data_IF_796497876472
#
_entry.id   IF_796497876472
#
_cell.length_a   1.000
_cell.length_b   1.000
_cell.length_c   1.000
_cell.angle_alpha   90.00
_cell.angle_beta   90.00
_cell.angle_gamma   90.00
#
_symmetry.space_group_name_H-M   'P 1'
#
loop_
_entity.id
_entity.type
_entity.pdbx_description
1 polymer ?
#
# COMPACT_ATOMS: atom_id res chain seq x y z
N UNK A 1 2.05 16.29 -23.56
CA UNK A 1 1.42 15.18 -23.25
C UNK A 1 -0.03 14.99 -23.89
N UNK A 2 -0.61 13.72 -24.15
CA UNK A 2 -1.85 13.84 -24.98
C UNK A 2 -2.64 13.36 -23.92
N UNK A 3 -4.08 14.48 -24.31
CA UNK A 3 -5.14 14.37 -23.40
C UNK A 3 -5.39 13.17 -22.88
N UNK A 4 -5.04 12.12 -23.44
CA UNK A 4 -5.93 10.56 -23.19
C UNK A 4 -4.82 10.30 -22.16
N UNK A 5 -3.46 10.91 -22.01
CA UNK A 5 -2.50 10.01 -20.90
C UNK A 5 -3.25 9.78 -19.70
N UNK A 6 -3.16 8.49 -19.19
CA UNK A 6 -3.20 8.29 -17.95
C UNK A 6 -2.29 8.89 -16.39
N UNK A 7 -2.48 10.02 -15.56
CA UNK A 7 -1.65 10.32 -14.87
C UNK A 7 -1.48 9.25 -13.86
N UNK A 8 -3.09 8.67 -12.78
CA UNK A 8 -3.44 8.17 -11.94
C UNK A 8 -3.61 6.85 -12.58
N UNK A 9 -3.33 5.52 -12.52
CA UNK A 9 -3.41 4.71 -12.66
C UNK A 9 -4.74 4.00 -11.54
N UNK A 10 -4.66 4.26 -10.90
CA UNK A 10 -5.65 3.48 -9.19
C UNK A 10 -6.69 4.81 -9.47
N UNK A 11 -6.87 5.68 -10.05
CA UNK A 11 -8.59 5.88 -10.31
C UNK A 11 -8.75 6.70 -11.15
N UNK A 12 -8.23 6.01 -12.41
CA UNK A 12 -8.10 6.51 -13.58
C UNK A 12 -8.61 7.67 -14.24
N UNK A 13 -7.42 8.53 -13.44
CA UNK A 13 -7.57 9.83 -14.14
C UNK A 13 -6.13 10.53 -14.88
N UNK A 14 -6.94 11.03 -16.15
CA UNK A 14 -5.86 11.58 -17.48
C UNK A 14 -5.22 12.87 -17.27
N UNK A 15 -4.36 13.13 -18.12
CA UNK A 15 -3.66 14.01 -17.95
C UNK A 15 -4.35 15.52 -18.54
N UNK A 16 -5.74 15.53 -19.28
CA UNK A 16 -6.68 16.53 -19.24
C UNK A 16 -7.33 16.78 -17.75
N UNK A 17 -7.93 15.85 -17.38
CA UNK A 17 -8.82 16.16 -16.09
C UNK A 17 -8.13 16.97 -14.81
N UNK A 18 -6.34 16.60 -14.68
CA UNK A 18 -5.97 17.28 -14.62
C UNK A 18 -5.27 18.69 -14.91
N UNK A 19 -5.40 19.36 -16.09
CA UNK A 19 -5.04 20.36 -16.86
C UNK A 19 -6.50 21.09 -15.92
N UNK A 20 -7.87 20.66 -16.57
CA UNK A 20 -9.08 21.24 -16.12
C UNK A 20 -8.87 21.38 -14.93
N UNK A 21 -8.86 20.59 -13.99
CA UNK A 21 -8.85 21.18 -12.36
C UNK A 21 -7.64 21.97 -12.27
N UNK A 22 -6.60 22.50 -13.24
CA UNK A 22 -5.67 23.07 -12.90
C UNK A 22 -6.20 25.01 -13.22
N UNK A 23 -7.14 24.63 -14.63
CA UNK A 23 -7.66 25.91 -15.31
C UNK A 23 -8.98 25.86 -14.11
N UNK A 24 -9.49 25.36 -13.47
CA UNK A 24 -10.58 25.81 -12.57
C UNK A 24 -10.04 26.35 -11.39
N UNK A 25 -8.23 26.38 -11.40
CA UNK A 25 -7.80 27.47 -10.28
C UNK A 25 -7.51 26.65 -9.28
N UNK A 26 -7.31 25.49 -9.22
CA UNK A 26 -6.61 24.64 -8.20
C UNK A 26 -5.16 24.54 -8.39
N UNK A 27 -4.58 25.10 -7.48
CA UNK A 27 -2.89 24.94 -7.90
C UNK A 27 -2.32 24.52 -7.03
N UNK A 28 -2.66 23.82 -6.52
CA UNK A 28 -1.75 23.15 -4.62
C UNK A 28 -1.68 21.27 -5.49
N UNK A 29 -1.27 20.86 -4.66
CA UNK A 29 -1.35 19.25 -5.06
C UNK A 29 -2.60 18.90 -3.85
N UNK A 30 -2.92 18.98 -3.13
CA UNK A 30 -3.87 18.73 -1.99
C UNK A 30 -5.06 19.08 -2.01
N UNK A 31 -5.12 19.92 -2.70
CA UNK A 31 -6.82 20.54 -3.77
C UNK A 31 -6.98 19.27 -4.90
N UNK A 32 -6.00 19.26 -5.87
CA UNK A 32 -6.12 18.58 -7.00
C UNK A 32 -6.39 17.16 -6.17
N UNK A 33 -5.56 16.87 -5.01
CA UNK A 33 -5.84 15.25 -4.80
C UNK A 33 -7.17 15.16 -4.08
N UNK A 34 -7.72 16.96 -3.22
CA UNK A 34 -9.38 16.20 -2.97
C UNK A 34 -9.86 16.36 -3.86
N UNK A 35 -9.80 16.69 -5.21
CA UNK A 35 -11.03 16.88 -5.73
C UNK A 35 -10.50 15.59 -7.06
N UNK A 36 -9.85 15.18 -7.66
CA UNK A 36 -9.54 14.07 -8.89
C UNK A 36 -9.39 12.63 -7.64
N UNK A 37 -9.43 12.66 -6.01
CA UNK A 37 -8.69 11.60 -5.34
C UNK A 37 -7.76 10.97 -5.62
N UNK A 38 -6.38 11.91 -6.57
CA UNK A 38 -5.32 11.16 -6.82
C UNK A 38 -4.38 11.00 -5.80
N UNK A 39 -3.83 9.64 -5.76
CA UNK A 39 -2.90 9.20 -4.68
C UNK A 39 -3.97 8.58 -3.59
N UNK A 40 -5.33 8.64 -3.53
CA UNK A 40 -6.09 7.77 -2.48
C UNK A 40 -6.40 6.55 -2.61
N UNK A 41 -5.91 5.81 -3.66
CA UNK A 41 -5.89 4.56 -3.80
C UNK A 41 -4.79 3.48 -3.50
N UNK A 42 -4.24 2.13 -4.02
CA UNK A 42 -3.74 1.47 -3.52
C UNK A 42 -2.22 1.82 -3.12
N UNK A 43 -2.04 2.51 -4.46
CA UNK A 43 -0.59 3.06 -4.98
C UNK A 43 -0.47 4.29 -3.65
N UNK A 44 -0.93 4.98 -2.89
CA UNK A 44 -1.13 5.67 -2.15
C UNK A 44 -0.20 7.29 -2.50
N UNK A 45 -0.02 7.47 -3.91
CA UNK A 45 0.28 9.27 -4.70
C UNK A 45 1.86 8.34 -5.33
N UNK A 46 2.29 7.31 -4.58
CA UNK A 46 3.95 6.65 -4.82
C UNK A 46 4.12 7.35 -6.66
N UNK A 47 3.06 7.11 -7.24
CA UNK A 47 3.24 7.05 -8.94
C UNK A 47 3.02 8.79 -9.71
N UNK A 48 1.93 8.94 -9.04
CA UNK A 48 1.02 10.15 -9.57
C UNK A 48 1.59 11.85 -9.00
N UNK A 49 2.01 11.47 -7.88
CA UNK A 49 1.72 12.62 -7.39
C UNK A 49 3.30 13.69 -7.86
N UNK A 50 4.24 12.94 -8.25
CA UNK A 50 5.17 13.41 -8.53
C UNK A 50 5.21 14.06 -10.43
N UNK A 51 4.18 13.67 -11.03
CA UNK A 51 3.89 13.63 -11.74
C UNK A 51 3.09 14.95 -12.28
N UNK A 52 1.95 14.91 -11.24
CA UNK A 52 1.11 16.34 -11.09
C UNK A 52 1.34 17.31 -10.25
N UNK A 53 2.64 17.55 -9.94
CA UNK A 53 3.39 18.50 -9.41
C UNK A 53 4.57 19.13 -10.64
N UNK A 54 5.02 18.33 -11.69
CA UNK A 54 5.12 18.84 -12.84
C UNK A 54 4.55 19.64 -13.41
N UNK A 55 3.24 19.01 -13.41
CA UNK A 55 2.41 19.44 -14.44
C UNK A 55 1.64 20.69 -13.90
N UNK A 56 1.52 20.92 -12.54
CA UNK A 56 1.20 22.44 -12.13
C UNK A 56 2.57 23.50 -12.03
N UNK A 57 3.94 22.41 -12.15
CA UNK A 57 5.04 23.42 -12.25
C UNK A 57 5.02 24.21 -14.17
N UNK A 58 4.51 23.37 -15.17
CA UNK A 58 4.25 23.52 -16.50
C UNK A 58 3.58 24.45 -17.09
N UNK A 59 2.19 24.48 -15.93
CA UNK A 59 1.19 25.44 -15.82
C UNK A 59 1.35 27.01 -15.33
N UNK A 60 1.80 26.91 -14.31
CA UNK A 60 1.87 27.57 -13.12
C UNK A 60 3.25 28.85 -13.30
N UNK A 61 3.99 27.92 -13.62
CA UNK A 61 5.34 28.63 -13.87
C UNK A 61 6.29 28.53 -12.46
N UNK A 62 5.74 28.06 -11.01
CA UNK A 62 5.80 28.13 -9.85
C UNK A 62 7.57 27.22 -9.61
N UNK A 63 8.44 27.18 -8.93
CA UNK A 63 9.46 26.08 -9.22
C UNK A 63 8.83 25.10 -8.25
N UNK A 64 9.80 23.89 -8.60
CA UNK A 64 9.48 22.71 -7.67
C UNK A 64 9.58 22.91 -6.31
N UNK A 65 10.20 23.53 -5.68
CA UNK A 65 10.54 23.79 -4.18
C UNK A 65 9.33 24.32 -3.32
N UNK A 66 8.36 25.38 -4.65
CA UNK A 66 7.29 26.44 -3.79
C UNK A 66 5.75 24.80 -3.41
N UNK A 67 5.69 23.61 -4.38
CA UNK A 67 4.98 22.94 -4.32
C UNK A 67 4.58 21.81 -3.65
N UNK A 68 4.34 22.00 -2.06
CA UNK A 68 3.98 20.74 -1.10
C UNK A 68 3.69 19.88 -1.52
N UNK A 69 4.57 18.57 -1.59
CA UNK A 69 3.56 17.31 -1.38
C UNK A 69 3.66 16.53 0.09
N UNK A 70 2.00 15.77 -0.26
CA UNK A 70 1.57 15.24 0.82
C UNK A 70 2.15 14.82 1.87
N UNK A 71 2.25 14.95 2.77
CA UNK A 71 2.94 13.77 3.75
C UNK A 71 2.63 12.11 3.60
N UNK A 72 3.57 11.56 3.93
CA UNK A 72 3.70 10.28 3.92
C UNK A 72 3.00 9.45 5.47
N UNK A 73 1.78 8.68 5.52
CA UNK A 73 1.34 8.30 6.71
C UNK A 73 1.91 6.83 6.56
N UNK A 74 2.47 6.31 7.87
CA UNK A 74 2.20 4.64 7.90
C UNK A 74 0.81 4.20 7.99
N UNK A 75 1.02 3.04 7.79
CA UNK A 75 1.50 2.11 6.84
C UNK A 75 1.85 2.10 5.59
N UNK A 76 2.63 2.08 4.80
CA UNK A 76 3.32 2.80 3.21
C UNK A 76 2.80 1.76 2.61
N UNK A 77 2.53 0.46 2.53
CA UNK A 77 1.83 -0.61 2.14
C UNK A 77 0.63 -0.72 2.85
N UNK A 78 -0.20 -1.32 2.21
CA UNK A 78 -1.72 -2.14 3.01
C UNK A 78 -0.84 -3.36 3.79
N UNK A 79 -0.83 -3.58 4.92
CA UNK A 79 -0.26 -4.59 5.62
C UNK A 79 -1.91 -5.10 6.18
N UNK A 80 -2.52 -6.59 6.06
CA UNK A 80 -3.46 -7.10 6.71
C UNK A 80 -3.41 -6.56 8.04
N UNK A 81 -5.02 -6.20 8.82
CA UNK A 81 -5.53 -5.99 10.09
C UNK A 81 -4.92 -6.82 10.98
N UNK A 82 -4.89 -8.33 10.81
CA UNK A 82 -4.21 -9.27 11.50
C UNK A 82 -3.10 -9.61 12.19
N UNK A 83 -2.02 -8.73 10.94
CA UNK A 83 -0.93 -8.48 11.68
C UNK A 83 -0.83 -7.70 13.07
N UNK A 84 -1.55 -6.70 12.89
CA UNK A 84 -1.79 -5.69 14.08
C UNK A 84 -2.60 -6.18 15.38
N UNK A 85 -3.55 -7.11 14.99
CA UNK A 85 -3.80 -7.68 15.90
C UNK A 85 -3.72 -8.84 16.81
N UNK A 86 -2.19 -9.18 16.41
CA UNK A 86 -1.32 -10.47 16.72
C UNK A 86 -2.22 -11.37 16.75
N UNK A 87 -2.65 -11.39 15.36
CA UNK A 87 -3.80 -12.65 14.52
C UNK A 87 -2.90 -13.41 13.56
N UNK A 88 -2.97 -15.07 13.89
CA UNK A 88 -2.22 -15.82 12.65
C UNK A 88 -2.80 -15.05 11.62
N UNK A 89 -2.12 -14.46 10.29
CA UNK A 89 -2.69 -14.47 9.09
C UNK A 89 -1.98 -15.61 8.40
N UNK A 90 -2.94 -16.72 8.44
CA UNK A 90 -2.21 -17.56 7.05
C UNK A 90 -2.30 -17.21 6.01
N UNK A 91 -1.14 -16.79 5.21
CA UNK A 91 -0.47 -16.75 4.00
C UNK A 91 -1.06 -17.65 2.92
N UNK A 92 -1.82 -17.27 2.54
CA UNK A 92 -2.52 -17.64 1.09
C UNK A 92 -1.63 -17.72 -0.08
N UNK A 93 -0.59 -18.43 0.39
CA UNK A 93 1.01 -18.60 -0.55
C UNK A 93 1.29 -19.86 -0.92
N UNK A 94 0.46 -20.98 -0.43
CA UNK A 94 0.24 -22.34 -0.86
C UNK A 94 0.17 -22.40 -2.09
N UNK A 95 0.53 -22.33 -3.56
CA UNK A 95 0.60 -22.61 -4.78
C UNK A 95 0.60 -24.02 -4.49
N UNK A 96 -0.70 -24.86 -4.24
CA UNK A 96 -0.92 -26.21 -4.09
C UNK A 96 -0.73 -26.29 -2.38
N UNK A 97 -2.02 -26.22 -1.53
CA UNK A 97 -2.55 -26.99 -0.70
C UNK A 97 -4.03 -26.48 0.06
N UNK A 98 -4.65 -27.55 -0.84
CA UNK A 98 -6.57 -27.38 -0.26
C UNK A 98 -6.60 -27.18 0.75
N UNK A 99 -6.73 -25.73 1.74
CA UNK A 99 -6.72 -25.82 3.05
C UNK A 99 -7.89 -24.95 3.49
N UNK A 100 -9.72 -25.54 3.19
CA UNK A 100 -10.42 -25.17 3.86
C UNK A 100 -10.53 -25.62 5.35
N UNK A 101 -9.04 -24.66 6.13
CA UNK A 101 -8.66 -25.15 7.27
C UNK A 101 -8.66 -23.96 8.05
N UNK A 102 -9.70 -23.46 9.18
CA UNK A 102 -9.65 -22.85 10.41
C UNK A 102 -8.61 -21.42 10.84
N UNK A 103 -8.76 -20.05 10.25
CA UNK A 103 -8.88 -19.10 11.19
C UNK A 103 -8.62 -19.75 12.52
N UNK A 104 -7.25 -19.90 12.93
CA UNK A 104 -7.05 -20.25 14.36
C UNK A 104 -7.08 -18.77 14.92
N UNK A 105 -8.39 -18.56 16.26
CA UNK A 105 -7.96 -17.79 17.32
C UNK A 105 -6.44 -17.92 17.85
N UNK A 106 -6.43 -16.72 17.94
CA UNK A 106 -5.15 -16.40 18.85
C UNK A 106 -5.69 -16.28 20.46
N UNK A 107 -5.24 -17.72 20.89
CA UNK A 107 -5.94 -17.67 22.44
C UNK A 107 -5.21 -16.42 23.50
N UNK A 108 -5.90 -15.53 24.18
CA UNK A 108 -5.69 -14.26 24.89
C UNK A 108 -5.17 -14.82 26.33
N UNK A 109 -4.42 -16.02 25.99
CA UNK A 109 -3.45 -15.78 27.51
C UNK A 109 -2.28 -16.57 27.23
N UNK A 110 -1.59 -16.05 27.34
CA UNK A 110 0.21 -16.39 27.43
C UNK A 110 0.18 -17.64 28.24
N UNK A 111 0.81 -18.31 27.62
CA UNK A 111 0.57 -20.16 28.76
C UNK A 111 0.48 -21.25 27.57
N UNK A 112 0.11 -20.93 26.70
CA UNK A 112 0.08 -22.59 25.84
C UNK A 112 0.42 -21.84 24.55
N UNK A 113 2.02 -22.04 23.81
CA UNK A 113 2.29 -21.66 22.74
C UNK A 113 1.90 -23.00 21.51
N UNK A 114 1.13 -22.65 20.43
CA UNK A 114 0.73 -23.83 19.56
C UNK A 114 2.00 -25.00 19.01
N UNK A 115 1.43 -25.85 19.59
CA UNK A 115 2.92 -27.37 18.96
C UNK A 115 2.86 -26.72 17.68
N UNK A 116 3.64 -26.42 16.78
CA UNK A 116 4.27 -26.12 15.43
C UNK A 116 4.35 -27.78 14.52
N UNK A 117 3.10 -28.33 14.49
CA UNK A 117 3.01 -29.37 13.64
C UNK A 117 3.77 -29.07 12.67
N UNK A 118 5.46 -29.70 12.57
CA UNK A 118 6.37 -29.80 11.22
C UNK A 118 5.24 -30.07 10.04
N UNK A 119 4.58 -29.13 9.08
CA UNK A 119 4.69 -29.75 7.51
C UNK A 119 5.73 -30.28 6.93
N UNK A 120 6.18 -31.49 6.78
CA UNK A 120 7.36 -32.48 6.01
C UNK A 120 7.47 -31.32 4.39
N UNK A 121 7.55 -30.10 4.44
CA UNK A 121 9.03 -29.82 3.33
C UNK A 121 9.61 -29.82 3.37
N UNK A 122 10.71 -30.70 2.35
CA UNK A 122 11.88 -31.24 1.70
C UNK A 122 12.83 -29.97 2.67
N UNK A 123 13.88 -30.19 2.82
CA UNK A 123 15.33 -29.57 3.15
C UNK A 123 15.50 -27.81 3.05
N UNK A 124 15.73 -27.68 4.10
CA UNK A 124 17.02 -27.32 4.69
C UNK A 124 17.01 -26.41 6.08
N UNK A 125 17.68 -26.84 6.79
CA UNK A 125 18.03 -26.77 8.35
C UNK A 125 17.45 -25.50 9.49
N UNK A 126 17.01 -25.33 10.35
CA UNK A 126 18.37 -25.03 11.15
C UNK A 126 17.41 -24.59 12.37
N UNK A 127 17.31 -24.43 13.55
CA UNK A 127 18.84 -24.69 14.20
C UNK A 127 17.83 -25.65 15.82
N UNK A 128 19.09 -26.60 16.10
CA UNK A 128 18.56 -27.14 17.30
C UNK A 128 18.85 -26.92 18.82
N UNK A 129 18.75 -27.03 20.02
CA UNK A 129 19.30 -27.30 20.89
C UNK A 129 18.50 -27.03 21.96
N UNK A 130 17.94 -27.80 23.68
CA UNK A 130 18.73 -29.09 23.70
C UNK A 130 17.90 -29.05 25.33
N UNK A 131 17.26 -30.82 25.31
CA UNK A 131 17.01 -31.34 26.78
C UNK A 131 16.79 -30.36 28.15
N UNK A 132 15.76 -30.70 28.80
CA UNK A 132 16.01 -31.54 29.80
C UNK A 132 14.84 -31.82 30.90
N UNK A 133 14.16 -32.93 31.36
CA UNK A 133 13.40 -33.32 32.10
C UNK A 133 12.18 -32.91 31.94
#
# INVERSE_FOLDING_TARGET
MNDETIICRCEDVTYKEVIDTINEGYTTLDEIKRKLRCGMGACQGRTCMRLIARVIKEKTGRRLDEILMPTSRPPEKPVPLGIFASYEVASKNARNCDATESVKHFPSNLGNAPHFRRCKANNSEVFSEVKNE
#
